data_IF_124608537616
#
_entry.id   IF_124608537616
#
_cell.length_a   1.000
_cell.length_b   1.000
_cell.length_c   1.000
_cell.angle_alpha   90.00
_cell.angle_beta   90.00
_cell.angle_gamma   90.00
#
_symmetry.space_group_name_H-M   'P 1'
#
loop_
_entity.id
_entity.type
_entity.pdbx_description
1 polymer ?
#
# COMPACT_ATOMS: atom_id res chain seq x y z
N UNK A 1 44.71 6.71 -10.32
CA UNK A 1 44.15 7.43 -8.93
C UNK A 1 43.18 6.79 -8.80
N UNK A 2 43.27 5.95 -7.68
CA UNK A 2 41.50 5.07 -7.67
C UNK A 2 40.98 5.65 -6.80
N UNK A 3 39.68 6.23 -7.49
CA UNK A 3 38.45 6.64 -6.40
C UNK A 3 37.26 5.01 -6.18
N UNK A 4 38.09 4.66 -5.15
CA UNK A 4 37.01 3.93 -4.12
C UNK A 4 36.29 4.40 -3.69
N UNK A 5 35.31 4.81 -4.40
CA UNK A 5 34.51 5.43 -3.04
C UNK A 5 33.89 4.56 -2.56
N UNK A 6 33.37 5.14 -1.18
CA UNK A 6 33.23 3.97 -0.35
C UNK A 6 31.90 3.27 0.01
N UNK A 7 31.59 1.92 -1.26
CA UNK A 7 30.20 1.59 -0.94
C UNK A 7 30.70 0.70 0.02
N UNK A 8 29.55 0.81 1.39
CA UNK A 8 28.99 0.00 1.98
C UNK A 8 28.82 -1.65 1.42
N UNK A 9 29.78 -2.25 2.91
CA UNK A 9 29.23 -3.48 2.12
C UNK A 9 27.96 -3.76 2.86
N UNK A 10 27.48 -5.18 1.84
CA UNK A 10 26.37 -6.19 2.75
C UNK A 10 26.10 -5.79 3.96
N UNK A 11 27.16 -7.00 4.46
CA UNK A 11 27.16 -6.48 5.70
C UNK A 11 26.88 -5.00 6.55
N UNK A 12 27.74 -4.32 6.41
CA UNK A 12 27.70 -2.90 7.15
C UNK A 12 25.87 -2.31 6.77
N UNK A 13 25.47 -2.46 5.28
CA UNK A 13 24.26 -2.26 5.21
C UNK A 13 23.28 -2.84 6.07
N UNK A 14 23.22 -4.10 6.54
CA UNK A 14 22.19 -4.95 7.42
C UNK A 14 22.44 -4.43 8.35
N UNK A 15 23.51 -4.07 8.94
CA UNK A 15 23.78 -3.27 10.26
C UNK A 15 23.26 -2.04 10.68
N UNK A 16 23.62 -1.42 9.83
CA UNK A 16 22.75 -0.13 9.53
C UNK A 16 21.18 0.29 9.23
N UNK A 17 20.69 -0.70 9.12
CA UNK A 17 19.44 -1.24 8.63
C UNK A 17 18.41 -1.49 9.87
N UNK A 18 19.50 -2.30 10.24
CA UNK A 18 18.60 -3.02 11.63
C UNK A 18 18.56 -1.86 12.44
N UNK A 19 19.80 -1.22 13.27
CA UNK A 19 19.88 -0.14 13.32
C UNK A 19 18.73 0.72 13.23
N UNK A 20 18.33 1.45 12.27
CA UNK A 20 17.28 2.41 12.02
C UNK A 20 16.07 1.79 11.97
N UNK A 21 15.68 0.24 11.72
CA UNK A 21 14.59 -0.65 12.12
C UNK A 21 14.65 -0.45 13.85
N UNK A 22 15.25 -0.28 14.56
CA UNK A 22 15.04 -0.41 16.09
C UNK A 22 14.73 0.74 16.41
N UNK A 23 15.26 1.66 15.91
CA UNK A 23 14.61 3.36 16.46
C UNK A 23 13.30 3.76 15.76
N UNK A 24 12.83 3.09 15.29
CA UNK A 24 11.39 3.67 14.61
C UNK A 24 10.14 3.04 15.06
N UNK A 25 9.82 3.84 16.69
CA UNK A 25 8.75 3.00 17.19
C UNK A 25 7.67 3.86 16.96
N UNK A 26 6.39 3.55 16.87
CA UNK A 26 4.89 4.77 16.93
C UNK A 26 4.39 4.05 18.81
N UNK A 27 3.96 5.73 19.14
CA UNK A 27 3.19 5.86 19.98
C UNK A 27 1.78 4.97 19.71
N UNK A 28 1.48 5.38 18.86
CA UNK A 28 0.17 4.59 18.18
C UNK A 28 0.15 4.99 17.28
N UNK A 29 -1.08 4.10 16.16
CA UNK A 29 -0.73 3.66 14.84
C UNK A 29 -2.53 2.86 14.58
N UNK A 30 -2.97 4.03 13.83
CA UNK A 30 -4.52 3.96 13.51
C UNK A 30 -4.46 3.68 11.57
N UNK A 31 -5.81 3.77 10.97
CA UNK A 31 -6.23 3.73 9.53
C UNK A 31 -5.74 5.25 9.02
N UNK A 32 -5.61 5.85 9.67
CA UNK A 32 -5.62 7.47 9.19
C UNK A 32 -3.92 7.50 8.99
N UNK A 33 -3.54 7.59 9.79
CA UNK A 33 -2.27 7.25 10.08
C UNK A 33 -1.13 6.35 8.97
N UNK A 34 -1.71 5.21 8.73
CA UNK A 34 -2.00 4.69 7.43
C UNK A 34 -2.24 5.50 6.00
N UNK A 35 -3.18 5.90 5.76
CA UNK A 35 -3.82 6.58 4.97
C UNK A 35 -2.76 7.60 4.93
N UNK A 36 -2.62 8.70 6.04
CA UNK A 36 -1.56 9.98 5.57
C UNK A 36 -0.03 9.05 5.04
N UNK A 37 0.48 8.31 6.04
CA UNK A 37 1.53 7.48 5.25
C UNK A 37 1.69 7.13 4.03
N UNK A 38 0.87 6.73 3.78
CA UNK A 38 0.63 6.11 2.01
C UNK A 38 0.66 7.16 1.52
N UNK A 39 0.01 8.51 1.64
CA UNK A 39 -0.25 9.45 0.90
C UNK A 39 1.44 10.49 0.47
N UNK A 40 2.08 10.17 2.08
CA UNK A 40 3.52 10.75 1.78
C UNK A 40 4.52 10.03 1.51
N UNK A 41 4.27 8.58 1.09
CA UNK A 41 5.45 7.96 0.36
C UNK A 41 5.04 8.54 -1.35
N UNK A 42 3.46 8.39 -1.62
CA UNK A 42 3.03 8.70 -2.85
C UNK A 42 3.77 9.95 -3.26
N UNK A 43 3.50 10.85 -2.32
CA UNK A 43 3.89 12.32 -2.82
C UNK A 43 5.71 12.41 -3.09
N UNK A 44 6.22 11.73 -2.18
CA UNK A 44 8.11 11.35 -2.71
C UNK A 44 8.13 10.89 -3.51
N UNK A 45 7.50 10.06 -3.80
CA UNK A 45 7.67 8.99 -4.84
C UNK A 45 7.66 10.05 -6.49
N UNK A 46 6.91 11.07 -6.74
CA UNK A 46 5.89 11.67 -7.22
C UNK A 46 7.46 12.87 -7.69
N UNK A 47 8.07 12.64 -6.79
CA UNK A 47 8.82 14.05 -6.84
C UNK A 47 10.71 13.31 -7.13
N UNK A 48 10.51 12.71 -7.18
CA UNK A 48 11.85 11.60 -7.54
C UNK A 48 12.01 11.72 -9.08
N UNK A 49 13.31 12.09 -9.81
CA UNK A 49 14.07 12.14 -11.12
C UNK A 49 13.42 10.91 -11.89
N UNK A 50 13.56 9.47 -10.82
CA UNK A 50 12.65 8.21 -11.60
C UNK A 50 11.21 8.17 -12.19
N UNK A 51 10.77 9.02 -11.13
CA UNK A 51 9.32 9.05 -11.84
C UNK A 51 8.57 9.74 -12.99
N UNK A 52 9.86 10.91 -12.54
CA UNK A 52 9.51 12.60 -13.17
C UNK A 52 10.18 12.62 -14.36
N UNK A 53 11.05 11.89 -14.85
CA UNK A 53 12.15 11.53 -16.09
C UNK A 53 11.97 10.13 -16.58
N UNK A 54 12.58 8.95 -15.66
CA UNK A 54 12.13 7.98 -16.11
C UNK A 54 10.97 6.82 -16.33
N UNK A 55 9.57 7.76 -16.33
CA UNK A 55 8.31 7.29 -16.37
C UNK A 55 8.53 5.75 -15.75
N UNK A 56 8.73 6.14 -14.14
CA UNK A 56 8.92 4.96 -13.54
C UNK A 56 7.27 4.83 -12.60
N UNK A 57 6.93 2.88 -12.53
CA UNK A 57 5.82 3.82 -11.61
C UNK A 57 6.42 3.08 -10.20
N UNK A 58 4.99 3.33 -9.24
CA UNK A 58 5.27 2.56 -7.71
C UNK A 58 4.08 1.98 -7.29
N UNK A 59 3.97 0.97 -6.50
CA UNK A 59 2.98 0.12 -5.81
C UNK A 59 3.00 0.21 -4.63
N UNK A 60 2.24 0.66 -3.69
CA UNK A 60 2.56 0.73 -2.50
C UNK A 60 1.11 0.12 -1.58
N UNK A 61 1.58 -0.58 -0.78
CA UNK A 61 0.33 -1.51 0.38
C UNK A 61 0.78 -0.99 1.62
N UNK A 62 -0.38 -0.89 2.30
CA UNK A 62 -0.06 -0.74 4.24
C UNK A 62 -0.99 -1.72 4.31
N UNK A 63 -1.05 -2.60 5.56
CA UNK A 63 -1.59 -3.08 5.86
C UNK A 63 -1.41 -3.95 6.95
N UNK A 64 -2.54 -4.56 8.06
CA UNK A 64 -2.36 -5.00 9.10
C UNK A 64 -1.15 -6.35 9.25
N UNK A 65 -0.85 -6.98 10.54
CA UNK A 65 -0.06 -8.07 10.36
C UNK A 65 -1.02 -9.44 10.17
N UNK A 66 -2.26 -9.14 9.96
CA UNK A 66 -3.18 -10.25 9.94
C UNK A 66 -3.11 -9.91 8.69
N UNK A 67 -3.29 -9.26 7.57
CA UNK A 67 -3.58 -8.90 6.16
C UNK A 67 -4.52 -7.98 6.01
N UNK A 68 -5.23 -7.20 6.92
CA UNK A 68 -6.51 -6.19 6.93
C UNK A 68 -5.72 -4.85 5.87
N UNK A 69 -5.93 -4.66 4.76
CA UNK A 69 -5.85 -3.60 4.03
C UNK A 69 -5.98 -2.17 4.61
N UNK A 70 -5.01 -1.18 4.86
CA UNK A 70 -5.03 -0.56 5.27
C UNK A 70 -5.25 0.93 4.50
N UNK A 71 -4.25 1.15 3.44
CA UNK A 71 -3.71 1.45 2.59
C UNK A 71 -3.16 0.84 0.72
N UNK A 72 -3.65 0.81 -0.28
CA UNK A 72 -3.48 0.75 -1.44
C UNK A 72 -3.63 1.47 -2.65
N UNK A 73 -2.30 1.44 -3.24
CA UNK A 73 -2.17 2.74 -4.06
C UNK A 73 -1.25 2.49 -5.48
N UNK A 74 -1.70 2.50 -6.52
CA UNK A 74 -0.58 2.80 -7.86
C UNK A 74 -0.36 3.95 -8.08
N UNK A 75 1.47 4.31 -8.15
CA UNK A 75 1.55 5.51 -8.80
C UNK A 75 2.34 5.27 -10.13
N UNK A 76 2.17 5.82 -11.26
CA UNK A 76 2.43 5.79 -12.29
C UNK A 76 1.20 6.02 -13.41
N UNK A 77 1.39 5.68 -14.78
CA UNK A 77 0.67 5.97 -15.92
C UNK A 77 0.51 3.99 -16.43
N UNK A 78 -0.81 3.99 -16.22
CA UNK A 78 -1.54 2.77 -16.42
C UNK A 78 -1.28 2.23 -17.81
N UNK A 79 -1.55 3.21 -18.67
CA UNK A 79 -1.35 3.22 -20.51
C UNK A 79 -0.61 4.73 -20.93
N UNK A 80 0.37 4.02 -21.79
CA UNK A 80 0.82 4.84 -22.44
C UNK A 80 0.69 4.54 -23.41
N UNK A 81 1.05 5.68 -24.70
CA UNK A 81 0.52 5.27 -26.18
C UNK A 81 1.60 4.47 -26.75
N UNK A 82 2.40 3.84 -26.29
CA UNK A 82 3.41 2.81 -26.42
C UNK A 82 2.69 0.89 -25.86
N UNK A 83 1.69 1.50 -25.46
CA UNK A 83 1.14 -0.11 -24.49
C UNK A 83 1.79 -0.63 -23.18
N UNK A 84 2.84 0.07 -23.07
CA UNK A 84 3.44 -0.24 -21.93
C UNK A 84 3.43 0.77 -20.84
N UNK A 85 2.36 -0.07 -20.02
CA UNK A 85 2.29 0.70 -18.19
C UNK A 85 3.73 0.85 -17.44
N UNK A 86 3.71 1.68 -16.68
CA UNK A 86 4.10 1.94 -15.64
C UNK A 86 4.68 0.89 -14.38
N UNK A 87 3.60 0.24 -14.12
CA UNK A 87 3.33 -1.14 -13.33
C UNK A 87 2.97 -2.07 -14.23
N UNK A 88 3.38 -2.89 -13.76
CA UNK A 88 3.43 -4.63 -14.49
C UNK A 88 1.95 -5.11 -13.06
N UNK A 89 1.48 -6.52 -12.93
CA UNK A 89 0.91 -7.45 -12.45
C UNK A 89 1.57 -7.63 -11.14
N UNK A 90 2.85 -8.48 -12.07
CA UNK A 90 4.20 -8.61 -11.24
C UNK A 90 4.60 -8.05 -9.85
N UNK A 91 4.60 -6.44 -10.23
CA UNK A 91 4.57 -5.33 -9.15
C UNK A 91 3.75 -5.65 -7.77
N UNK A 92 2.30 -6.34 -7.84
CA UNK A 92 1.73 -6.67 -6.71
C UNK A 92 1.85 -7.84 -5.80
N UNK A 93 2.51 -8.99 -7.15
CA UNK A 93 3.21 -9.93 -6.81
C UNK A 93 4.32 -9.45 -5.56
N UNK A 94 4.83 -9.05 -5.89
CA UNK A 94 6.45 -8.35 -5.45
C UNK A 94 6.20 -8.26 -4.61
N UNK A 95 5.12 -6.91 -3.89
CA UNK A 95 4.51 -6.53 -2.57
C UNK A 95 4.61 -7.16 -1.52
N UNK A 96 3.52 -8.50 -2.19
CA UNK A 96 3.03 -9.56 -1.30
C UNK A 96 4.05 -10.38 -0.76
N UNK A 97 4.93 -10.74 -1.47
CA UNK A 97 6.17 -11.20 -1.54
C UNK A 97 7.18 -10.88 -0.24
N UNK A 98 7.32 -9.44 -0.33
CA UNK A 98 7.76 -8.74 0.65
C UNK A 98 7.05 -8.36 1.91
N UNK A 99 6.34 -8.43 2.03
CA UNK A 99 5.53 -8.38 3.00
C UNK A 99 5.29 -9.47 3.87
N UNK A 100 5.57 -10.92 3.21
CA UNK A 100 5.20 -12.16 3.83
C UNK A 100 6.87 -12.57 3.83
N UNK A 101 7.99 -11.84 3.69
CA UNK A 101 9.26 -11.71 4.17
C UNK A 101 9.44 -10.89 5.50
N UNK A 102 8.37 -9.64 5.67
CA UNK A 102 8.41 -8.80 6.81
C UNK A 102 7.50 -9.94 8.27
N UNK A 103 6.32 -10.48 7.86
CA UNK A 103 5.34 -10.80 8.50
C UNK A 103 6.17 -12.47 9.06
N UNK A 104 7.17 -12.85 8.14
CA UNK A 104 8.13 -13.94 8.66
C UNK A 104 9.23 -13.79 9.75
N UNK A 105 9.50 -12.56 9.19
CA UNK A 105 11.30 -12.31 9.90
C UNK A 105 11.16 -11.56 10.93
N UNK A 106 9.80 -10.33 10.92
CA UNK A 106 9.79 -9.08 12.01
C UNK A 106 10.95 -8.13 11.67
N UNK A 107 11.66 -8.33 10.49
CA UNK A 107 12.54 -6.97 9.46
C UNK A 107 12.01 -6.69 8.70
N UNK A 108 12.83 -5.65 8.47
CA UNK A 108 12.18 -5.25 6.79
C UNK A 108 12.86 -6.01 5.72
N UNK A 109 12.07 -5.88 4.68
CA UNK A 109 12.95 -7.08 3.26
C UNK A 109 14.33 -6.55 3.16
N UNK A 110 14.51 -5.36 3.22
CA UNK A 110 16.16 -5.10 2.45
C UNK A 110 17.08 -5.43 3.55
N UNK A 111 16.22 -5.18 4.98
CA UNK A 111 17.85 -6.19 6.30
C UNK A 111 17.84 -7.22 5.93
N UNK A 112 16.93 -8.54 5.34
CA UNK A 112 16.91 -9.32 4.94
C UNK A 112 17.99 -9.88 3.53
N UNK A 113 17.29 -8.80 2.86
CA UNK A 113 18.23 -9.11 1.59
C UNK A 113 19.54 -8.49 1.66
N UNK A 114 19.85 -8.16 2.60
CA UNK A 114 21.50 -7.76 2.71
C UNK A 114 21.86 -8.42 3.98
N UNK A 115 21.63 -9.05 5.15
CA UNK A 115 21.68 -10.19 5.49
C UNK A 115 22.10 -11.51 4.82
N UNK A 116 21.28 -11.62 3.95
CA UNK A 116 21.62 -13.04 2.95
C UNK A 116 22.45 -12.23 2.12
N UNK A 117 23.28 -11.37 1.23
CA UNK A 117 23.97 -11.24 0.59
C UNK A 117 25.20 -11.03 1.34
N UNK A 118 25.52 -10.24 2.54
CA UNK A 118 26.62 -11.05 3.15
C UNK A 118 26.73 -12.10 3.55
N UNK A 119 25.65 -12.83 3.91
CA UNK A 119 26.13 -14.57 4.17
C UNK A 119 27.05 -15.38 3.02
N UNK A 120 26.38 -14.94 2.05
CA UNK A 120 26.73 -15.51 0.03
C UNK A 120 25.48 -16.72 0.33
N UNK A 121 24.61 -16.40 0.89
CA UNK A 121 23.30 -17.74 0.85
C UNK A 121 22.03 -17.34 -0.17
N UNK A 122 21.51 -18.24 -0.36
CA UNK A 122 20.71 -18.40 -1.28
C UNK A 122 19.33 -18.54 -0.16
N UNK A 123 17.83 -17.56 -1.20
CA UNK A 123 16.76 -18.09 -0.12
C UNK A 123 16.60 -19.36 0.08
N UNK A 124 16.50 -20.11 -0.79
CA UNK A 124 16.49 -21.38 -0.42
C UNK A 124 17.14 -21.77 0.44
N UNK A 125 18.33 -21.70 0.58
CA UNK A 125 19.44 -22.33 1.89
C UNK A 125 19.17 -21.48 3.04
N UNK A 126 18.86 -20.46 3.26
CA UNK A 126 17.77 -19.42 4.20
C UNK A 126 16.51 -20.31 4.78
N UNK A 127 16.42 -21.46 4.21
CA UNK A 127 14.94 -21.90 3.77
C UNK A 127 13.12 -21.50 3.78
N UNK A 128 13.50 -19.84 2.84
CA UNK A 128 12.83 -19.32 2.14
C UNK A 128 12.27 -20.05 0.84
N UNK A 129 10.90 -20.79 1.12
CA UNK A 129 10.69 -21.49 0.40
C UNK A 129 8.91 -20.59 -0.58
N UNK A 130 8.82 -20.67 -1.68
CA UNK A 130 7.32 -20.11 -2.41
C UNK A 130 7.27 -18.82 -2.29
N UNK A 131 6.04 -17.88 -2.06
CA UNK A 131 5.95 -16.94 -2.44
C UNK A 131 6.54 -15.78 -1.74
N UNK A 132 7.76 -15.91 -1.43
CA UNK A 132 9.06 -14.66 -0.64
C UNK A 132 9.54 -13.98 -1.82
N UNK A 133 9.52 -12.60 -1.76
CA UNK A 133 10.49 -11.78 -2.34
C UNK A 133 11.32 -11.08 -1.98
N UNK A 134 12.33 -11.51 -1.80
CA UNK A 134 13.43 -10.81 -0.75
C UNK A 134 14.28 -9.32 -2.00
N UNK A 135 13.17 -8.18 -1.31
CA UNK A 135 13.98 -7.54 -2.48
C UNK A 135 13.38 -6.23 -1.27
N UNK A 136 14.22 -4.95 -1.24
CA UNK A 136 13.68 -3.68 -0.42
C UNK A 136 12.99 -2.94 -0.84
N UNK A 137 12.03 -2.60 0.51
CA UNK A 137 10.53 -2.10 -0.02
C UNK A 137 9.77 -2.22 1.00
N UNK A 138 9.71 -3.28 1.75
CA UNK A 138 8.99 -3.37 3.31
C UNK A 138 9.34 -2.97 4.29
N UNK A 139 8.78 -2.75 5.68
CA UNK A 139 9.28 -2.19 6.55
C UNK A 139 8.23 -2.69 7.52
N UNK A 140 8.66 -3.29 8.54
CA UNK A 140 7.77 -3.24 9.85
C UNK A 140 7.05 -2.06 10.70
N UNK A 141 6.02 -1.75 11.05
CA UNK A 141 5.20 -1.12 12.19
C UNK A 141 5.13 -1.37 13.10
N UNK A 142 5.83 -0.93 14.17
CA UNK A 142 6.36 -1.17 15.14
C UNK A 142 5.74 -0.32 16.20
N UNK A 143 4.77 -0.70 17.28
CA UNK A 143 4.48 0.13 18.48
C UNK A 143 5.88 0.07 19.13
N UNK A 144 5.90 1.30 20.38
CA UNK A 144 6.61 1.66 21.20
C UNK A 144 6.05 0.76 22.70
N UNK A 145 4.79 0.42 22.71
CA UNK A 145 4.18 -0.85 23.68
C UNK A 145 3.70 -2.37 23.73
N UNK A 146 4.18 -2.79 22.29
CA UNK A 146 4.22 -3.87 21.33
C UNK A 146 5.81 -4.51 21.45
N UNK A 147 6.28 -5.09 21.93
CA UNK A 147 7.31 -5.25 21.32
C UNK A 147 7.66 -7.09 20.90
N UNK A 148 6.34 -7.42 21.07
CA UNK A 148 6.76 -9.03 20.48
C UNK A 148 6.05 -8.82 19.02
N UNK A 149 5.57 -8.38 18.56
CA UNK A 149 5.40 -8.60 17.00
C UNK A 149 4.93 -6.76 16.46
N UNK A 150 5.22 -6.88 14.83
CA UNK A 150 4.90 -5.67 14.36
C UNK A 150 2.96 -5.53 14.33
N UNK A 151 2.63 -4.33 14.19
CA UNK A 151 1.33 -4.49 14.53
C UNK A 151 0.72 -4.36 13.04
N UNK A 152 1.77 -3.99 12.23
CA UNK A 152 1.47 -3.45 10.40
C UNK A 152 2.78 -3.70 9.83
N UNK A 153 2.62 -3.78 8.13
CA UNK A 153 3.56 -3.26 7.07
C UNK A 153 2.95 -2.37 6.40
N UNK A 154 4.30 -1.50 6.02
CA UNK A 154 4.12 -0.66 4.51
C UNK A 154 5.27 -1.09 3.93
N UNK A 155 4.90 -0.93 2.78
CA UNK A 155 5.21 -1.67 1.42
C UNK A 155 5.15 -0.74 0.19
N UNK A 156 6.79 -0.65 -0.29
CA UNK A 156 6.41 -0.44 -1.68
C UNK A 156 7.09 -0.88 -2.50
N UNK A 157 6.63 -0.99 -4.21
CA UNK A 157 7.98 -1.33 -4.82
C UNK A 157 7.56 -0.08 -6.16
N UNK A 158 8.97 -0.15 -6.56
CA UNK A 158 9.36 0.19 -8.08
C UNK A 158 10.28 -0.42 -9.14
N UNK A 159 10.71 -1.59 -8.28
CA UNK A 159 11.85 -2.57 -9.15
C UNK A 159 13.78 -2.03 -8.44
N UNK A 160 13.42 -1.30 -7.67
CA UNK A 160 14.67 -0.56 -7.01
C UNK A 160 15.08 -0.88 -5.46
N UNK A 161 15.38 -2.01 -5.54
CA UNK A 161 15.25 -2.09 -3.68
C UNK A 161 15.78 -1.61 -2.85
N UNK A 162 17.12 -0.74 -3.17
CA UNK A 162 17.41 0.46 -2.32
C UNK A 162 16.98 1.50 -2.28
N UNK A 163 16.37 2.01 -2.87
CA UNK A 163 15.53 3.27 -3.22
C UNK A 163 14.40 3.02 -2.70
N UNK A 164 13.78 1.80 -2.91
CA UNK A 164 12.10 1.86 -2.10
C UNK A 164 12.04 1.53 -0.63
N UNK A 165 13.36 0.79 -0.32
CA UNK A 165 13.62 0.66 0.88
C UNK A 165 14.12 2.30 1.86
N UNK A 166 15.09 3.05 1.12
CA UNK A 166 15.02 3.96 1.29
C UNK A 166 14.01 5.20 1.69
N UNK A 167 12.82 5.35 0.72
CA UNK A 167 11.65 6.13 0.51
C UNK A 167 10.64 5.76 2.08
N UNK A 168 10.80 4.37 2.19
CA UNK A 168 9.57 4.05 2.97
C UNK A 168 10.63 3.93 4.59
N UNK A 169 11.87 4.03 4.72
CA UNK A 169 12.10 3.91 6.09
C UNK A 169 12.22 5.30 6.36
N UNK A 170 12.77 6.52 5.41
CA UNK A 170 12.62 8.05 5.32
C UNK A 170 11.46 8.57 5.84
N UNK A 171 10.55 7.90 5.01
CA UNK A 171 8.91 8.78 5.64
C UNK A 171 8.33 8.07 6.46
N UNK A 172 8.64 7.04 7.40
CA UNK A 172 8.09 6.48 8.33
C UNK A 172 8.88 7.55 9.49
N UNK A 173 10.26 7.79 9.14
CA UNK A 173 11.00 7.96 10.14
C UNK A 173 10.48 9.61 10.35
N UNK A 174 10.15 10.27 9.43
CA UNK A 174 9.84 11.87 9.45
C UNK A 174 8.59 11.61 9.34
N UNK A 175 7.75 10.91 9.27
CA UNK A 175 6.05 10.70 10.23
C UNK A 175 6.47 10.83 11.72
N UNK A 176 7.11 9.92 12.51
CA UNK A 176 7.25 9.66 13.11
C UNK A 176 7.86 11.24 14.29
N UNK A 177 9.00 12.00 13.43
CA UNK A 177 9.22 13.38 13.88
C UNK A 177 7.95 14.24 14.02
N UNK A 178 6.82 13.94 13.15
CA UNK A 178 5.60 14.95 13.08
C UNK A 178 5.20 14.80 14.26
N UNK A 179 4.91 13.26 14.37
CA UNK A 179 3.89 13.15 15.73
C UNK A 179 4.38 13.51 16.67
N UNK A 180 5.82 13.51 17.19
CA UNK A 180 6.18 13.43 18.22
C UNK A 180 6.21 15.39 18.37
N UNK A 181 6.09 16.05 17.60
CA UNK A 181 5.62 17.66 17.49
C UNK A 181 4.56 18.05 18.21
N UNK A 182 4.78 18.36 19.71
CA UNK A 182 3.22 18.49 20.34
C UNK A 182 2.68 20.26 19.13
N UNK A 183 1.41 20.05 19.07
CA UNK A 183 0.92 20.98 18.64
C UNK A 183 0.17 21.03 16.68
N UNK A 184 1.15 19.77 16.17
CA UNK A 184 0.23 19.26 15.00
C UNK A 184 -0.63 18.97 15.40
N UNK A 185 -1.97 19.62 14.08
CA UNK A 185 -3.20 18.97 13.67
C UNK A 185 -3.61 17.75 13.74
N UNK A 186 -3.99 17.09 14.78
CA UNK A 186 -4.07 15.40 14.27
C UNK A 186 -5.18 15.37 12.83
N UNK A 187 -4.87 14.36 12.30
CA UNK A 187 -6.01 13.92 11.25
C UNK A 187 -6.68 13.96 11.89
N UNK A 188 -7.86 14.80 12.22
CA UNK A 188 -9.08 14.90 12.64
C UNK A 188 -9.82 13.65 11.67
N UNK A 189 -10.49 12.77 12.03
CA UNK A 189 -11.76 12.33 10.99
C UNK A 189 -12.64 13.30 10.86
N UNK A 190 -13.20 12.80 9.59
CA UNK A 190 -14.35 13.42 9.14
C UNK A 190 -15.48 13.94 9.93
N UNK A 191 -14.97 15.56 10.68
CA UNK A 191 -16.00 15.67 11.69
C UNK A 191 -17.30 15.43 11.15
N UNK A 192 -18.25 14.06 11.54
CA UNK A 192 -19.37 14.01 10.94
C UNK A 192 -20.46 15.59 11.31
N UNK A 193 -20.70 16.73 10.67
CA UNK A 193 -21.51 17.53 10.46
C UNK A 193 -23.29 16.86 11.20
N UNK A 194 -24.02 17.24 12.30
CA UNK A 194 -24.97 16.95 12.38
C UNK A 194 -25.61 17.22 11.61
N UNK A 195 -26.83 16.48 10.72
CA UNK A 195 -27.54 16.69 9.86
C UNK A 195 -27.99 18.20 10.05
N UNK A 196 -28.25 18.91 9.08
CA UNK A 196 -29.04 20.58 9.28
C UNK A 196 -30.64 20.11 9.58
N UNK A 197 -30.86 20.53 10.84
CA UNK A 197 -32.59 20.64 10.79
C UNK A 197 -33.17 21.57 9.76
N UNK A 198 -34.43 21.06 9.00
CA UNK A 198 -34.94 21.90 8.27
C UNK A 198 -34.79 21.58 7.43
N UNK A 199 -35.62 20.58 6.34
CA UNK A 199 -36.93 21.25 5.56
C UNK A 199 -37.50 20.42 4.86
N UNK A 200 -38.90 20.28 5.09
CA UNK A 200 -40.42 19.79 4.01
C UNK A 200 -39.97 18.27 3.75
N UNK A 201 -40.76 17.60 4.89
CA UNK A 201 -41.34 16.16 4.26
C UNK A 201 -42.29 16.69 3.18
N UNK A 202 -41.68 16.21 1.74
CA UNK A 202 -42.85 15.79 0.89
C UNK A 202 -43.16 14.19 1.38
N UNK A 203 -44.48 13.81 0.81
CA UNK A 203 -44.69 12.54 1.14
C UNK A 203 -44.85 11.80 -0.29
N UNK A 204 -44.33 10.80 -0.57
CA UNK A 204 -44.45 9.59 -1.92
C UNK A 204 -45.73 10.14 -2.45
N UNK A 205 -46.37 10.15 -3.67
CA UNK A 205 -47.66 9.97 -4.33
C UNK A 205 -47.84 8.23 -4.20
N UNK A 206 -49.11 7.77 -3.91
CA UNK A 206 -49.31 6.58 -3.44
C UNK A 206 -49.55 6.05 -5.03
N UNK A 207 -49.11 4.74 -4.85
CA UNK A 207 -49.00 3.75 -5.98
C UNK A 207 -50.63 3.71 -6.50
N UNK A 208 -50.67 4.27 -7.69
CA UNK A 208 -52.11 3.28 -8.34
C UNK A 208 -52.06 2.28 -8.57
N UNK A 209 -53.50 1.88 -7.91
CA UNK A 209 -53.73 0.41 -8.00
C UNK A 209 -54.76 0.26 -9.37
N UNK A 210 -53.97 -0.62 -10.41
CA UNK A 210 -54.29 -0.94 -11.81
C UNK A 210 -55.41 -1.80 -11.29
N UNK A 211 -56.58 -1.06 -11.93
CA UNK A 211 -58.03 -1.54 -12.29
C UNK A 211 -57.82 -2.76 -13.02
N UNK A 212 -58.55 -3.89 -13.31
CA UNK A 212 -59.08 -4.88 -14.21
C UNK A 212 -59.73 -4.30 -14.63
N UNK A 213 -59.97 -4.46 -15.74
CA UNK A 213 -61.33 -4.00 -17.06
C UNK A 213 -61.17 -5.03 -18.11
N UNK A 214 -61.64 -6.50 -18.15
CA UNK A 214 -61.53 -7.14 -18.67
C UNK A 214 -63.10 -7.06 -20.10
N UNK A 215 -62.67 -7.18 -20.95
CA UNK A 215 -63.80 -6.69 -22.14
C UNK A 215 -62.87 -7.87 -23.44
N UNK A 216 -63.09 -8.96 -23.66
CA UNK A 216 -63.42 -9.83 -24.90
C UNK A 216 -64.66 -9.66 -25.55
N UNK A 217 -65.19 -10.21 -27.21
CA UNK A 217 -64.41 -10.99 -27.72
C UNK A 217 -64.21 -10.46 -29.43
N UNK A 218 -63.29 -10.88 -30.21
CA UNK A 218 -63.29 -11.75 -31.24
C UNK A 218 -63.94 -11.20 -32.65
N UNK A 219 -63.57 -11.64 -33.91
CA UNK A 219 -62.21 -12.28 -34.30
C UNK A 219 -62.04 -12.04 -35.56
N UNK A 220 -60.84 -12.56 -35.74
CA UNK A 220 -60.16 -12.87 -37.37
C UNK A 220 -59.03 -13.95 -37.33
N UNK A 221 -59.03 -14.88 -37.74
CA UNK A 221 -57.94 -15.70 -38.27
C UNK A 221 -58.53 -16.33 -39.49
N UNK A 222 -57.45 -16.00 -40.70
CA UNK A 222 -57.68 -17.20 -42.01
C UNK A 222 -56.24 -17.84 -41.43
N UNK A 223 -56.44 -19.15 -41.44
CA UNK A 223 -55.81 -20.49 -41.43
C UNK A 223 -55.17 -20.36 -42.72
N UNK A 224 -53.90 -21.04 -42.58
CA UNK A 224 -53.18 -22.39 -43.73
C UNK A 224 -52.99 -21.95 -45.43
N UNK A 225 -52.15 -22.11 -45.90
CA UNK A 225 -51.90 -22.99 -46.90
C UNK A 225 -50.39 -23.51 -46.54
N UNK A 226 -50.27 -24.10 -46.50
CA UNK A 226 -48.90 -25.63 -47.43
C UNK A 226 -47.60 -25.11 -47.76
#
# INVERSE_FOLDING_TARGET
MFDDIHSNTAAEQASQTLVEEGTLRFPSFSSADAVTLGLSIRKRFRATSRHVKGGKGLVISIQTIAGHPLFSCTVGDLGHFSGIGDVSLDSWSAIEGMINVVKRTGHSSYYVEKGMAAMGKTAKQMGFQGELRINGGAFPIWLENAPCCPIAVVACYSGSSQDDHHLVATTVRDYLKKMLRPGSPSPTAPSMMPPAAGNGEQPWPPAERRQDSNSSPDPNIPSEEF
#
